data_IF_380651454110
#
_entry.id   IF_380651454110
#
_cell.length_a   1.000
_cell.length_b   1.000
_cell.length_c   1.000
_cell.angle_alpha   90.00
_cell.angle_beta   90.00
_cell.angle_gamma   90.00
#
_symmetry.space_group_name_H-M   'P 1'
#
loop_
_entity.id
_entity.type
_entity.pdbx_description
1 polymer ?
#
# COMPACT_ATOMS: atom_id res chain seq x y z
N UNK A 1 3.18 -109.94 -3.14
CA UNK A 1 1.76 -109.69 -3.44
C UNK A 1 2.31 -107.98 -3.02
N UNK A 2 1.36 -107.03 -3.91
CA UNK A 2 1.92 -105.94 -3.45
C UNK A 2 0.77 -104.91 -2.70
N UNK A 3 1.37 -104.22 -1.25
CA UNK A 3 0.77 -103.02 -0.78
C UNK A 3 -0.92 -102.16 -1.80
N UNK A 4 -1.52 -102.10 -0.91
CA UNK A 4 -2.22 -101.35 0.31
C UNK A 4 -2.63 -100.06 -0.48
N UNK A 5 -3.80 -100.07 -0.32
CA UNK A 5 -5.11 -99.10 -0.73
C UNK A 5 -4.42 -97.81 -0.23
N UNK A 6 -4.11 -96.25 -1.07
CA UNK A 6 -4.64 -95.24 0.05
C UNK A 6 -4.58 -94.36 -1.03
N UNK A 7 -5.41 -93.48 -0.94
CA UNK A 7 -5.28 -91.99 -1.86
C UNK A 7 -5.98 -91.86 -2.77
N UNK A 8 -7.57 -91.73 -3.38
CA UNK A 8 -7.83 -91.19 -4.34
C UNK A 8 -8.27 -89.72 -3.74
N UNK A 9 -8.06 -88.85 -2.91
CA UNK A 9 -8.16 -87.05 -3.19
C UNK A 9 -7.16 -86.26 -3.49
N UNK A 10 -6.67 -86.18 -4.78
CA UNK A 10 -6.15 -85.15 -5.29
C UNK A 10 -6.95 -83.86 -5.13
N UNK A 11 -6.72 -83.47 -3.96
CA UNK A 11 -7.26 -82.12 -3.67
C UNK A 11 -6.38 -80.99 -4.88
N UNK A 12 -7.17 -80.37 -6.01
CA UNK A 12 -6.43 -79.54 -6.50
C UNK A 12 -6.99 -78.32 -6.40
N UNK A 13 -6.79 -77.87 -5.19
CA UNK A 13 -6.98 -76.67 -4.57
C UNK A 13 -5.34 -75.68 -3.90
N UNK A 14 -4.46 -75.77 -4.42
CA UNK A 14 -3.21 -75.26 -4.16
C UNK A 14 -2.83 -74.41 -5.32
N UNK A 15 -3.74 -73.12 -5.33
CA UNK A 15 -3.47 -72.37 -6.30
C UNK A 15 -3.01 -70.81 -5.14
N UNK A 16 -2.48 -70.76 -3.83
CA UNK A 16 -1.78 -69.82 -3.41
C UNK A 16 -0.14 -69.99 -4.29
N UNK A 17 -0.58 -68.61 -4.91
CA UNK A 17 0.26 -68.19 -5.78
C UNK A 17 0.29 -66.59 -4.99
N UNK A 18 1.25 -66.47 -4.00
CA UNK A 18 2.34 -65.78 -4.10
C UNK A 18 1.41 -63.84 -3.97
N UNK A 19 0.99 -63.58 -3.12
CA UNK A 19 -0.05 -62.63 -3.11
C UNK A 19 1.27 -61.86 -2.05
N UNK A 20 2.45 -61.20 -2.54
CA UNK A 20 3.39 -60.37 -2.23
C UNK A 20 3.00 -59.42 -1.60
N UNK A 21 2.20 -59.49 -0.13
CA UNK A 21 2.51 -57.95 0.54
C UNK A 21 3.66 -58.15 0.96
N UNK A 22 4.47 -56.75 0.53
CA UNK A 22 5.41 -56.10 1.06
C UNK A 22 4.96 -56.00 2.42
N UNK A 23 5.69 -57.06 3.14
CA UNK A 23 5.66 -56.64 4.83
C UNK A 23 6.03 -55.41 4.97
N UNK A 24 5.73 -54.90 5.68
CA UNK A 24 6.22 -53.04 6.16
C UNK A 24 7.60 -53.51 6.49
N UNK A 25 8.50 -53.13 6.22
CA UNK A 25 9.85 -52.83 7.11
C UNK A 25 9.32 -52.23 8.06
N UNK A 26 9.53 -52.27 9.24
CA UNK A 26 9.50 -52.16 10.65
C UNK A 26 10.67 -51.05 10.31
N UNK A 27 10.83 -49.49 9.37
CA UNK A 27 11.54 -48.58 9.64
C UNK A 27 12.02 -48.65 11.03
N UNK A 28 13.34 -48.43 11.22
CA UNK A 28 14.03 -48.34 12.49
C UNK A 28 13.14 -46.58 12.56
N UNK A 29 12.90 -46.55 13.83
CA UNK A 29 12.54 -44.82 14.32
C UNK A 29 13.52 -43.89 14.06
N UNK A 30 15.07 -44.44 13.86
CA UNK A 30 15.75 -43.20 13.56
C UNK A 30 15.75 -42.86 12.58
N UNK A 31 15.53 -43.63 11.09
CA UNK A 31 15.55 -43.37 9.88
C UNK A 31 13.46 -42.77 9.20
N UNK A 32 12.57 -42.52 10.13
CA UNK A 32 11.71 -42.01 9.80
C UNK A 32 11.76 -40.35 10.05
N UNK A 33 12.75 -40.18 10.94
CA UNK A 33 12.44 -38.62 11.43
C UNK A 33 12.96 -37.70 9.91
N UNK A 34 13.93 -38.05 9.07
CA UNK A 34 13.88 -37.21 8.19
C UNK A 34 12.79 -37.17 7.25
N UNK A 35 12.47 -38.20 7.16
CA UNK A 35 11.25 -38.73 5.84
C UNK A 35 9.89 -37.57 6.52
N UNK A 36 9.82 -37.29 8.14
CA UNK A 36 8.63 -36.87 8.66
C UNK A 36 9.27 -34.93 8.33
N UNK A 37 10.00 -35.03 8.83
CA UNK A 37 10.80 -33.13 8.51
C UNK A 37 10.59 -33.19 6.83
N UNK A 38 10.82 -33.88 5.68
CA UNK A 38 10.80 -33.36 4.86
C UNK A 38 9.47 -33.68 4.36
N UNK A 39 8.85 -34.41 4.54
CA UNK A 39 6.74 -34.45 4.58
C UNK A 39 5.99 -32.87 5.05
N UNK A 40 6.60 -32.84 6.17
CA UNK A 40 6.09 -31.30 6.94
C UNK A 40 6.46 -29.97 5.88
N UNK A 41 8.12 -30.04 5.62
CA UNK A 41 8.26 -28.88 4.95
C UNK A 41 8.01 -29.28 3.52
N UNK A 42 7.52 -29.59 2.96
CA UNK A 42 6.95 -30.21 1.18
C UNK A 42 5.06 -29.26 1.57
N UNK A 43 4.18 -29.99 2.87
CA UNK A 43 3.11 -29.69 2.50
C UNK A 43 3.02 -28.11 3.50
N UNK A 44 3.56 -27.99 4.45
CA UNK A 44 3.25 -26.81 5.47
C UNK A 44 4.45 -25.76 5.28
N UNK A 45 5.48 -26.04 4.65
CA UNK A 45 6.60 -25.11 4.39
C UNK A 45 7.29 -24.72 6.07
N UNK A 46 7.35 -25.35 7.17
CA UNK A 46 7.59 -25.74 8.25
C UNK A 46 8.73 -26.84 9.00
N UNK A 47 9.23 -26.39 9.36
CA UNK A 47 10.24 -27.81 10.43
C UNK A 47 8.31 -28.46 11.60
N UNK A 48 8.79 -29.78 12.12
CA UNK A 48 7.76 -30.37 12.99
C UNK A 48 8.37 -30.11 13.92
N UNK A 49 7.09 -29.65 15.22
CA UNK A 49 7.19 -30.21 16.64
C UNK A 49 7.88 -31.06 16.85
N UNK A 50 8.38 -30.83 17.98
CA UNK A 50 8.92 -31.81 19.26
C UNK A 50 7.66 -33.02 19.26
N UNK A 51 6.33 -32.55 19.14
CA UNK A 51 5.65 -33.38 19.83
C UNK A 51 5.10 -34.17 18.78
N UNK A 52 4.75 -33.28 17.59
CA UNK A 52 4.30 -33.56 16.10
C UNK A 52 5.49 -35.16 15.40
N UNK A 53 6.97 -34.83 15.48
CA UNK A 53 7.56 -35.87 15.48
C UNK A 53 7.53 -36.71 16.21
N UNK A 54 7.16 -36.84 17.40
CA UNK A 54 7.22 -37.78 18.40
C UNK A 54 6.14 -38.62 17.94
N UNK A 55 4.83 -37.81 17.93
CA UNK A 55 3.31 -38.73 17.35
C UNK A 55 3.99 -39.23 16.27
N UNK A 56 4.34 -39.05 14.77
CA UNK A 56 4.73 -39.56 13.97
C UNK A 56 5.63 -41.00 13.85
N UNK A 57 6.38 -40.67 14.39
CA UNK A 57 8.17 -41.29 14.44
C UNK A 57 7.70 -42.85 15.45
N UNK A 58 6.92 -42.58 16.11
CA UNK A 58 6.67 -43.99 16.79
C UNK A 58 5.12 -44.17 16.36
N UNK A 59 4.61 -43.60 15.65
CA UNK A 59 3.33 -44.18 14.68
C UNK A 59 3.37 -45.25 13.67
N UNK A 60 2.15 -45.76 13.94
CA UNK A 60 2.03 -46.81 12.72
C UNK A 60 1.79 -46.37 11.34
N UNK A 61 1.52 -44.89 11.45
CA UNK A 61 1.35 -44.15 9.74
C UNK A 61 2.26 -44.68 9.14
N UNK A 62 1.88 -45.26 7.61
CA UNK A 62 2.69 -44.56 6.39
C UNK A 62 3.17 -43.62 5.83
N UNK A 63 4.00 -42.91 5.35
CA UNK A 63 4.25 -42.32 4.90
C UNK A 63 3.12 -41.14 3.65
N UNK A 64 2.34 -41.69 3.22
CA UNK A 64 1.26 -41.83 2.25
C UNK A 64 0.29 -40.93 3.24
N UNK A 65 0.06 -41.84 4.28
CA UNK A 65 -0.87 -41.45 5.37
C UNK A 65 -0.95 -40.18 5.90
N UNK A 66 0.56 -39.66 6.49
CA UNK A 66 1.11 -38.68 7.14
C UNK A 66 0.84 -37.38 5.88
N UNK A 67 1.46 -37.65 4.97
CA UNK A 67 0.70 -36.73 3.56
C UNK A 67 -0.53 -36.22 3.51
N UNK A 68 -1.16 -36.99 4.11
CA UNK A 68 -2.91 -36.69 3.41
C UNK A 68 -3.52 -36.56 4.59
N UNK A 69 -3.11 -36.82 5.85
CA UNK A 69 -3.26 -36.47 6.94
C UNK A 69 -2.97 -35.00 7.12
N UNK A 70 -1.77 -34.24 6.78
CA UNK A 70 -0.89 -33.05 6.59
C UNK A 70 -1.99 -31.74 5.47
N UNK A 71 -2.20 -32.73 4.66
CA UNK A 71 -3.24 -31.97 3.26
C UNK A 71 -4.74 -31.78 3.83
N UNK A 72 -4.80 -32.55 4.61
CA UNK A 72 -6.48 -32.52 4.85
C UNK A 72 -6.43 -31.91 6.30
N UNK A 73 -5.46 -30.90 7.08
CA UNK A 73 -5.40 -30.73 8.71
C UNK A 73 -5.86 -28.86 8.23
N UNK A 74 -7.00 -28.53 9.18
CA UNK A 74 -6.70 -27.17 9.25
C UNK A 74 -5.62 -25.95 9.17
N UNK A 75 -4.54 -26.61 9.40
CA UNK A 75 -3.42 -25.82 9.19
C UNK A 75 -3.06 -25.50 7.83
N UNK A 76 -2.85 -26.49 6.82
CA UNK A 76 -2.89 -26.38 5.50
C UNK A 76 -3.82 -25.59 4.98
N UNK A 77 -5.24 -25.52 5.50
CA UNK A 77 -6.34 -25.24 5.01
C UNK A 77 -5.87 -23.12 4.96
N UNK A 78 -5.55 -23.16 6.29
CA UNK A 78 -5.32 -22.16 7.02
C UNK A 78 -3.55 -21.45 6.43
N UNK A 79 -2.89 -22.06 5.78
CA UNK A 79 -1.68 -21.56 4.61
C UNK A 79 -2.31 -21.47 3.41
N UNK A 80 -3.35 -21.99 2.55
CA UNK A 80 -3.80 -21.62 1.88
C UNK A 80 -4.49 -20.46 1.56
N UNK A 81 -5.52 -20.55 2.79
CA UNK A 81 -6.05 -18.74 3.09
C UNK A 81 -5.36 -17.81 3.09
N UNK A 82 -4.31 -18.05 3.71
CA UNK A 82 -2.99 -16.82 4.47
C UNK A 82 -2.50 -16.17 2.81
N UNK A 83 -2.56 -17.27 2.39
CA UNK A 83 -1.39 -17.30 0.69
C UNK A 83 -2.38 -16.69 -0.25
N UNK A 84 -3.44 -16.86 -0.07
CA UNK A 84 -4.60 -16.14 -1.05
C UNK A 84 -4.68 -14.53 -0.47
N UNK A 85 -4.46 -14.02 0.47
CA UNK A 85 -4.29 -12.72 1.04
C UNK A 85 -3.63 -12.01 0.67
N UNK A 86 -2.34 -12.87 0.87
CA UNK A 86 -1.13 -12.21 0.61
C UNK A 86 -1.02 -11.57 -0.52
N UNK A 87 -1.08 -12.01 -2.06
CA UNK A 87 -1.82 -11.36 -2.94
C UNK A 87 -1.96 -10.25 -3.09
N UNK A 88 -3.34 -10.25 -2.44
CA UNK A 88 -4.15 -8.95 -2.06
C UNK A 88 -3.11 -7.95 -1.25
N UNK A 89 -2.61 -8.19 -0.61
CA UNK A 89 -1.67 -7.44 0.14
C UNK A 89 -0.66 -6.30 -0.27
N UNK A 90 0.19 -7.39 -1.21
CA UNK A 90 1.72 -6.81 -1.77
C UNK A 90 0.75 -5.84 -2.95
N UNK A 91 -0.60 -5.80 -3.65
CA UNK A 91 -1.52 -5.04 -4.47
C UNK A 91 -1.72 -3.57 -3.60
N UNK A 92 -2.10 -3.89 -2.32
CA UNK A 92 -2.17 -2.85 -1.36
C UNK A 92 -0.96 -1.88 -0.91
N UNK A 93 0.12 -2.58 -0.91
CA UNK A 93 1.31 -2.13 -0.38
C UNK A 93 1.69 -1.29 -1.66
N UNK A 94 1.69 -1.62 -2.89
CA UNK A 94 2.17 -0.91 -4.18
C UNK A 94 1.42 -0.10 -4.09
N UNK A 95 -0.13 -0.22 -4.33
CA UNK A 95 -0.85 1.06 -4.39
C UNK A 95 -0.40 1.98 -3.31
N UNK A 96 -0.37 2.13 -2.10
CA UNK A 96 -0.32 2.88 -0.59
C UNK A 96 0.95 3.69 -1.34
N UNK A 97 2.18 2.75 -1.67
CA UNK A 97 3.57 3.07 -1.99
C UNK A 97 3.28 4.23 -3.61
N UNK A 98 2.43 3.93 -4.63
CA UNK A 98 2.18 4.86 -5.47
C UNK A 98 1.40 6.01 -4.58
N UNK A 99 0.43 5.91 -4.24
CA UNK A 99 -0.04 6.99 -3.39
C UNK A 99 0.85 7.98 -2.39
N UNK A 100 1.52 7.27 -1.79
CA UNK A 100 2.86 8.06 -1.13
C UNK A 100 3.73 9.38 -2.07
N UNK A 101 3.80 8.36 -3.33
CA UNK A 101 4.88 8.82 -3.95
C UNK A 101 3.90 10.41 -4.51
N UNK A 102 3.14 9.94 -4.78
CA UNK A 102 1.97 11.54 -5.48
C UNK A 102 2.16 12.26 -4.78
N UNK A 103 1.88 12.03 -3.20
CA UNK A 103 1.36 13.19 -2.39
C UNK A 103 2.79 13.96 -1.91
N UNK A 104 3.80 13.38 -1.99
CA UNK A 104 5.65 13.88 -1.71
C UNK A 104 5.26 14.89 -3.20
N UNK A 105 4.94 14.07 -4.08
CA UNK A 105 5.36 15.01 -5.28
C UNK A 105 4.29 16.81 -5.32
N UNK A 106 3.18 16.26 -4.90
CA UNK A 106 2.20 17.30 -4.98
C UNK A 106 3.41 18.29 -3.38
N UNK A 107 3.19 17.68 -2.36
CA UNK A 107 3.84 18.73 -1.08
C UNK A 107 5.12 19.44 -2.01
N UNK A 108 5.89 18.86 -2.92
CA UNK A 108 7.11 19.77 -3.39
C UNK A 108 6.47 20.57 -4.34
N UNK A 109 5.56 20.03 -5.13
CA UNK A 109 5.01 21.46 -6.22
C UNK A 109 4.73 22.16 -5.18
N UNK A 110 4.03 21.74 -4.44
CA UNK A 110 3.00 23.50 -3.31
C UNK A 110 4.06 23.87 -2.48
N UNK A 111 5.52 23.57 -2.31
CA UNK A 111 6.60 24.29 -1.44
C UNK A 111 7.16 24.89 -2.64
N UNK A 112 7.12 25.06 -4.07
CA UNK A 112 7.95 25.40 -4.84
C UNK A 112 6.55 26.75 -5.31
N UNK A 113 5.41 26.60 -5.33
CA UNK A 113 4.47 27.53 -5.66
C UNK A 113 3.91 28.66 -4.16
N UNK A 114 4.56 28.28 -3.16
CA UNK A 114 4.66 28.97 -2.23
C UNK A 114 6.13 29.77 -2.18
N UNK A 115 6.98 29.11 -2.15
CA UNK A 115 8.21 29.92 -2.53
C UNK A 115 8.25 31.57 -3.81
N UNK A 116 7.99 30.62 -4.69
CA UNK A 116 7.57 31.34 -5.74
C UNK A 116 6.30 32.78 -5.73
N UNK A 117 5.72 32.63 -4.75
CA UNK A 117 4.11 33.12 -4.40
C UNK A 117 5.44 34.49 -3.35
N UNK A 118 6.06 33.75 -2.45
CA UNK A 118 6.64 34.67 -1.82
C UNK A 118 7.75 35.73 -2.12
N UNK A 119 8.36 35.15 -3.97
CA UNK A 119 8.84 35.80 -4.08
C UNK A 119 8.41 37.50 -4.32
N UNK A 120 7.42 37.09 -5.42
CA UNK A 120 6.66 37.77 -5.99
C UNK A 120 5.82 38.85 -5.44
N UNK A 121 5.68 38.57 -4.11
CA UNK A 121 4.94 39.60 -2.47
C UNK A 121 6.09 40.93 -2.46
N UNK A 122 7.37 39.59 -2.05
CA UNK A 122 8.44 40.98 -2.11
C UNK A 122 9.10 41.34 -2.35
N UNK A 123 9.13 41.16 -4.18
CA UNK A 123 9.11 42.12 -5.23
C UNK A 123 8.52 43.59 -5.41
N UNK A 124 7.25 43.30 -5.06
CA UNK A 124 5.54 44.14 -5.35
C UNK A 124 6.13 44.85 -4.36
N UNK A 125 6.19 44.42 -2.76
CA UNK A 125 6.56 45.17 -1.62
C UNK A 125 7.53 46.37 -1.67
N UNK A 126 8.68 45.77 -2.29
CA UNK A 126 9.78 46.75 -2.90
C UNK A 126 9.28 48.26 -3.52
N UNK A 127 8.56 47.35 -5.01
CA UNK A 127 8.10 48.18 -6.02
C UNK A 127 7.19 49.64 -5.03
N UNK A 128 6.38 48.80 -4.32
CA UNK A 128 5.47 49.71 -3.04
C UNK A 128 6.22 50.54 -2.13
N UNK A 129 7.43 50.24 -1.98
CA UNK A 129 8.58 50.93 -1.07
C UNK A 129 8.92 51.82 -1.64
N UNK A 130 9.55 52.01 -3.06
CA UNK A 130 10.16 53.06 -4.41
C UNK A 130 9.08 53.76 -4.48
N UNK A 131 7.34 53.46 -5.01
CA UNK A 131 6.69 54.41 -5.25
C UNK A 131 6.35 55.34 -3.59
N UNK A 132 6.11 54.71 -2.42
CA UNK A 132 5.64 55.48 -1.58
C UNK A 132 6.95 56.56 -1.42
N UNK A 133 8.24 56.25 -1.66
CA UNK A 133 9.12 57.00 -1.77
C UNK A 133 9.17 58.35 -2.46
N UNK A 134 9.19 57.95 -3.87
CA UNK A 134 8.62 58.82 -4.91
C UNK A 134 7.43 60.29 -4.79
N UNK A 135 6.20 59.44 -4.65
CA UNK A 135 5.71 60.47 -3.63
C UNK A 135 6.04 61.02 -2.65
N UNK A 136 6.51 60.43 -1.34
CA UNK A 136 7.04 61.48 0.06
C UNK A 136 8.02 62.12 -0.35
N UNK A 137 9.01 61.83 -1.69
CA UNK A 137 9.95 63.13 -2.10
C UNK A 137 9.39 64.97 -2.64
N UNK A 138 9.51 65.52 -1.77
CA UNK A 138 9.00 66.47 -2.17
C UNK A 138 9.72 67.59 -3.40
N UNK A 139 10.63 67.08 -3.83
CA UNK A 139 11.61 67.64 -4.63
C UNK A 139 11.42 66.93 -5.83
N UNK A 140 10.36 65.57 -6.05
CA UNK A 140 10.32 65.41 -7.37
C UNK A 140 9.78 66.40 -8.26
N UNK A 141 10.76 67.08 -9.17
CA UNK A 141 10.60 68.63 -9.93
C UNK A 141 10.51 68.16 -11.17
N UNK A 142 10.43 66.90 -12.02
CA UNK A 142 10.11 66.89 -13.50
C UNK A 142 8.42 67.20 -13.88
N UNK A 143 7.92 66.46 -12.71
CA UNK A 143 6.25 66.57 -12.64
C UNK A 143 5.71 67.69 -11.69
N UNK A 144 6.61 68.27 -11.60
CA UNK A 144 6.16 70.36 -11.00
C UNK A 144 6.50 71.26 -12.12
N UNK A 145 7.54 70.88 -12.76
CA UNK A 145 8.26 71.66 -13.70
C UNK A 145 7.37 71.89 -14.84
N UNK A 146 6.95 70.87 -14.93
CA UNK A 146 6.33 70.62 -16.36
C UNK A 146 4.67 71.49 -15.93
N UNK A 147 4.20 71.39 -14.76
CA UNK A 147 3.17 71.82 -14.09
C UNK A 147 2.94 73.89 -14.12
N UNK A 148 4.52 74.00 -13.58
CA UNK A 148 4.67 75.42 -13.95
C UNK A 148 4.85 75.96 -15.41
N UNK A 149 5.05 75.36 -16.45
CA UNK A 149 5.45 75.47 -17.74
C UNK A 149 4.35 75.71 -18.54
N UNK A 150 3.32 74.50 -18.25
CA UNK A 150 1.52 75.11 -18.16
C UNK A 150 1.19 75.95 -17.83
N UNK A 151 1.64 76.71 -17.16
CA UNK A 151 0.79 78.13 -16.46
C UNK A 151 -0.64 77.92 -15.98
N UNK A 152 0.09 76.71 -15.04
CA UNK A 152 -1.28 76.86 -13.71
C UNK A 152 -1.35 77.68 -12.98
N UNK A 153 -2.08 78.15 -12.87
CA UNK A 153 -2.63 79.32 -11.86
C UNK A 153 -2.39 79.14 -9.76
N UNK A 154 -1.11 79.37 -9.30
CA UNK A 154 -1.38 78.82 -8.27
C UNK A 154 -2.32 79.07 -6.97
N UNK A 155 -3.49 79.98 -7.16
CA UNK A 155 -3.97 79.57 -6.55
C UNK A 155 -5.89 79.39 -7.10
N UNK A 156 -5.75 78.51 -8.04
CA UNK A 156 -6.56 77.17 -7.74
C UNK A 156 -6.40 75.90 -7.83
N UNK A 157 -6.67 76.30 -6.35
CA UNK A 157 -6.98 74.91 -5.72
C UNK A 157 -7.84 73.85 -5.85
N UNK A 158 -7.50 72.82 -6.94
CA UNK A 158 -8.78 71.19 -7.34
C UNK A 158 -9.84 71.23 -6.04
N UNK A 159 -10.73 71.54 -5.99
CA UNK A 159 -11.27 70.88 -5.07
C UNK A 159 -10.81 69.18 -5.17
N UNK A 160 -10.48 68.48 -3.98
CA UNK A 160 -10.14 67.05 -4.13
C UNK A 160 -12.18 66.66 -4.24
N UNK A 161 -12.09 66.08 -5.45
CA UNK A 161 -13.52 65.23 -5.75
C UNK A 161 -12.89 63.76 -5.80
N UNK A 162 -13.46 63.58 -4.25
CA UNK A 162 -13.47 62.60 -3.68
C UNK A 162 -14.18 61.31 -4.74
N UNK A 163 -13.33 61.19 -5.75
CA UNK A 163 -14.36 59.83 -6.45
C UNK A 163 -14.55 58.33 -5.63
N UNK A 164 -15.44 58.47 -5.26
CA UNK A 164 -16.38 57.49 -4.34
C UNK A 164 -15.59 55.65 -5.24
N UNK A 165 -14.43 55.42 -4.52
CA UNK A 165 -13.71 54.33 -4.69
C UNK A 165 -14.56 53.42 -4.15
N UNK A 166 -15.25 52.21 -5.05
CA UNK A 166 -16.73 51.21 -4.76
C UNK A 166 -15.65 50.64 -3.51
N UNK A 167 -16.38 50.62 -2.86
CA UNK A 167 -15.88 49.91 -1.28
C UNK A 167 -15.85 48.85 -1.91
N UNK A 168 -14.38 47.64 -1.47
CA UNK A 168 -14.16 46.61 -2.38
C UNK A 168 -15.85 45.46 -0.91
N UNK A 169 -16.20 44.32 -2.07
CA UNK A 169 -17.34 43.97 -1.50
C UNK A 169 -16.60 43.09 -0.03
N UNK A 170 -17.05 43.11 0.99
CA UNK A 170 -16.39 42.40 1.94
C UNK A 170 -17.01 40.78 1.52
N UNK A 171 -15.75 40.25 2.77
CA UNK A 171 -15.94 38.92 2.34
C UNK A 171 -17.48 38.40 2.87
N UNK A 172 -17.87 38.44 3.65
CA UNK A 172 -19.16 38.36 4.05
C UNK A 172 -20.59 38.52 2.55
N UNK A 173 -20.21 39.57 2.07
CA UNK A 173 -21.25 40.09 1.16
C UNK A 173 -20.76 38.80 -0.39
N UNK A 174 -19.84 38.54 -0.39
CA UNK A 174 -19.08 37.85 -1.28
C UNK A 174 -19.39 36.36 -0.70
N UNK A 175 -19.44 35.70 0.68
CA UNK A 175 -20.18 34.31 1.38
C UNK A 175 -21.72 34.24 1.10
N UNK A 176 -22.43 35.79 0.93
CA UNK A 176 -23.93 35.33 0.56
C UNK A 176 -23.59 35.62 -1.09
N UNK A 177 -23.28 36.50 -1.80
CA UNK A 177 -24.12 35.96 -2.67
C UNK A 177 -23.37 34.58 -3.24
N UNK A 178 -22.35 33.86 -2.78
CA UNK A 178 -22.14 32.75 -2.99
C UNK A 178 -23.24 31.00 -2.80
N UNK A 179 -23.65 31.50 -1.29
CA UNK A 179 -25.09 30.83 -0.75
C UNK A 179 -26.18 31.48 -1.58
N UNK A 180 -26.26 32.55 -2.13
CA UNK A 180 -27.58 32.61 -2.57
C UNK A 180 -27.33 31.79 -3.98
N UNK A 181 -26.39 31.65 -4.73
CA UNK A 181 -25.74 30.76 -5.84
C UNK A 181 -26.19 29.92 -5.70
N UNK A 182 -26.18 28.87 -4.81
CA UNK A 182 -26.39 27.23 -4.46
C UNK A 182 -27.32 27.01 -4.05
N UNK A 183 -28.59 28.39 -3.43
CA UNK A 183 -29.98 27.68 -3.71
C UNK A 183 -30.91 27.96 -4.51
N UNK A 184 -30.61 28.18 -5.87
CA UNK A 184 -31.03 28.49 -6.88
C UNK A 184 -30.66 27.69 -7.88
#
# INVERSE_FOLDING_TARGET
MINGGEDFFKDKNDDYSSSGGRSPMRDFPSDRVPMIEKIFQEVLGRKPSSRELSYYKYGAMSEDDIRIKLLTSDEHKKVLEDASKLSGVEDQLKNSQLNEKRLTQKIEDLDNQIAEGHILLTEKNSIISELREQVKNPYNLEERIERYEEGFDVYSTPKIVTQDIPRQKSFKELLKEFINMLIK
#
